data_IF_778700023805
#
_entry.id   IF_778700023805
#
_cell.length_a   1.000
_cell.length_b   1.000
_cell.length_c   1.000
_cell.angle_alpha   90.00
_cell.angle_beta   90.00
_cell.angle_gamma   90.00
#
_symmetry.space_group_name_H-M   'P 1'
#
loop_
_entity.id
_entity.type
_entity.pdbx_description
1 polymer ?
#
# COMPACT_ATOMS: atom_id res chain seq x y z
N UNK A 1 1.09 8.43 12.97
CA UNK A 1 0.21 7.31 12.80
C UNK A 1 -1.27 7.09 12.87
N UNK A 2 -1.30 7.51 14.39
CA UNK A 2 -2.82 7.93 15.13
C UNK A 2 -3.65 8.63 14.31
N UNK A 3 -3.55 10.10 13.93
CA UNK A 3 -4.04 11.07 13.34
C UNK A 3 -4.63 10.66 11.67
N UNK A 4 -3.67 9.63 11.30
CA UNK A 4 -4.32 9.32 9.43
C UNK A 4 -5.09 8.35 9.82
N UNK A 5 -5.14 7.32 10.90
CA UNK A 5 -6.02 6.41 11.32
C UNK A 5 -7.06 6.64 11.67
N UNK A 6 -7.27 7.56 12.69
CA UNK A 6 -8.64 8.34 13.31
C UNK A 6 -9.30 9.05 12.25
N UNK A 7 -8.52 9.91 11.14
CA UNK A 7 -8.56 10.59 9.75
C UNK A 7 -9.73 9.50 8.58
N UNK A 8 -9.14 8.52 8.34
CA UNK A 8 -9.76 7.49 7.30
C UNK A 8 -10.75 6.24 8.27
N UNK A 9 -10.87 6.26 9.70
CA UNK A 9 -11.97 5.58 10.27
C UNK A 9 -13.34 6.91 9.98
N UNK A 10 -12.99 8.25 10.32
CA UNK A 10 -13.68 9.26 10.16
C UNK A 10 -14.49 9.27 8.96
N UNK A 11 -13.63 8.90 8.18
CA UNK A 11 -14.13 9.07 6.34
C UNK A 11 -14.90 7.80 6.32
N UNK A 12 -14.53 6.30 6.51
CA UNK A 12 -15.18 5.29 6.27
C UNK A 12 -16.80 5.83 7.15
N UNK A 13 -16.43 5.91 8.46
CA UNK A 13 -18.13 5.91 9.12
C UNK A 13 -19.15 7.07 8.29
N UNK A 14 -18.20 8.42 8.26
CA UNK A 14 -19.13 9.42 7.25
C UNK A 14 -19.73 8.44 5.91
N UNK A 15 -19.40 7.63 5.36
CA UNK A 15 -20.16 6.64 4.42
C UNK A 15 -20.77 5.52 4.83
N UNK A 16 -21.14 5.34 6.41
CA UNK A 16 -21.91 4.71 6.67
C UNK A 16 -21.78 3.32 7.00
N UNK A 17 -20.03 2.52 6.68
CA UNK A 17 -19.43 1.70 6.62
C UNK A 17 -18.27 1.70 8.47
N UNK A 18 -18.03 0.18 8.85
CA UNK A 18 -16.91 0.41 9.22
C UNK A 18 -15.81 -0.16 9.54
N UNK A 19 -14.49 0.50 9.71
CA UNK A 19 -13.16 -0.28 10.13
C UNK A 19 -12.46 -0.80 11.11
N UNK A 20 -12.41 -2.00 10.87
CA UNK A 20 -11.52 -2.18 11.89
C UNK A 20 -10.12 -1.84 12.04
N UNK A 21 -8.96 -0.98 13.25
CA UNK A 21 -7.86 -0.65 12.75
C UNK A 21 -6.80 -1.59 13.77
N UNK A 22 -6.24 -2.54 13.15
CA UNK A 22 -4.97 -2.94 13.77
C UNK A 22 -3.08 -1.89 13.51
N UNK A 23 -2.64 -1.86 14.55
CA UNK A 23 -1.27 -1.12 14.54
C UNK A 23 -0.18 -1.53 14.66
N UNK A 24 0.23 -1.84 13.70
CA UNK A 24 1.75 -3.12 13.81
C UNK A 24 3.22 -2.20 13.68
N UNK A 25 3.47 -1.82 14.82
CA UNK A 25 4.72 -1.47 14.96
C UNK A 25 5.93 -2.24 14.66
N UNK A 26 6.98 -1.64 14.17
CA UNK A 26 7.69 -2.38 13.33
C UNK A 26 9.09 -2.37 14.52
N UNK A 27 9.41 -1.54 15.45
CA UNK A 27 10.72 -1.72 16.52
C UNK A 27 11.01 -2.86 17.06
N UNK A 28 9.82 -3.62 17.86
CA UNK A 28 9.28 -4.79 18.80
C UNK A 28 10.10 -6.19 17.49
N UNK A 29 9.66 -5.66 16.16
CA UNK A 29 9.94 -6.99 15.36
C UNK A 29 11.62 -6.97 14.76
N UNK A 30 12.15 -5.90 15.21
CA UNK A 30 14.01 -5.33 14.69
C UNK A 30 14.71 -6.68 14.72
N UNK A 31 14.79 -7.15 15.82
CA UNK A 31 15.69 -8.64 16.16
C UNK A 31 15.33 -9.89 15.35
N UNK A 32 13.64 -10.10 15.13
CA UNK A 32 13.22 -11.31 14.62
C UNK A 32 13.09 -10.88 12.80
N UNK A 33 12.45 -9.57 12.40
CA UNK A 33 13.25 -9.10 11.04
C UNK A 33 14.99 -9.65 10.94
N UNK A 34 15.70 -9.23 11.64
CA UNK A 34 16.82 -9.03 11.05
C UNK A 34 17.55 -10.60 10.80
N UNK A 35 16.91 -11.44 11.53
CA UNK A 35 17.09 -12.61 12.00
C UNK A 35 16.61 -13.63 10.49
N UNK A 36 15.13 -13.20 10.16
CA UNK A 36 14.54 -13.67 8.70
C UNK A 36 15.55 -13.41 7.64
N UNK A 37 15.89 -12.29 7.31
CA UNK A 37 16.48 -11.55 6.29
C UNK A 37 18.02 -12.68 6.58
N UNK A 38 18.40 -12.78 7.45
CA UNK A 38 20.12 -13.49 7.40
C UNK A 38 19.97 -14.89 7.60
N UNK A 39 18.90 -15.56 7.65
CA UNK A 39 18.31 -16.94 7.92
C UNK A 39 17.39 -17.57 6.50
N UNK A 40 16.64 -16.65 6.42
CA UNK A 40 15.53 -17.10 5.66
C UNK A 40 14.19 -17.51 6.19
N UNK A 41 14.40 -17.83 7.76
CA UNK A 41 13.50 -18.13 8.81
C UNK A 41 12.67 -17.13 9.07
N UNK A 42 11.45 -16.90 9.02
CA UNK A 42 10.70 -16.37 9.93
C UNK A 42 10.28 -16.78 10.64
N UNK A 43 10.27 -15.83 12.34
CA UNK A 43 9.95 -16.24 13.64
C UNK A 43 8.50 -16.18 13.76
N UNK A 44 7.81 -16.44 14.70
CA UNK A 44 6.42 -16.33 14.85
C UNK A 44 5.53 -15.08 14.80
N UNK A 45 6.28 -14.25 15.35
CA UNK A 45 5.82 -13.05 15.49
C UNK A 45 6.20 -12.27 14.17
N UNK A 46 7.01 -12.52 13.45
CA UNK A 46 7.13 -11.64 11.60
C UNK A 46 5.59 -12.30 10.72
N UNK A 47 5.59 -13.78 11.04
CA UNK A 47 4.86 -14.68 10.33
C UNK A 47 3.38 -13.79 11.01
N UNK A 48 3.01 -13.78 12.08
CA UNK A 48 1.68 -13.00 12.31
C UNK A 48 1.53 -11.20 11.59
N UNK A 49 2.85 -10.59 12.02
CA UNK A 49 3.04 -9.73 11.27
C UNK A 49 2.69 -9.76 10.02
N UNK A 50 3.35 -10.91 9.37
CA UNK A 50 3.03 -10.55 7.46
C UNK A 50 1.56 -10.93 7.57
N UNK A 51 0.90 -11.99 8.08
CA UNK A 51 -0.45 -12.57 7.80
C UNK A 51 -1.43 -11.29 7.66
N UNK A 52 -0.68 -9.99 9.37
CA UNK A 52 -1.86 -9.38 9.35
C UNK A 52 -1.89 -8.43 8.05
N UNK A 53 -0.49 -7.93 7.64
CA UNK A 53 -0.93 -6.71 6.66
C UNK A 53 -1.23 -7.54 5.09
N UNK A 54 -1.20 -8.71 5.22
CA UNK A 54 -1.93 -9.57 3.78
C UNK A 54 -3.24 -9.80 3.55
N UNK A 55 -3.85 -9.45 5.29
CA UNK A 55 -5.33 -9.77 5.42
C UNK A 55 -5.76 -8.56 5.29
N UNK A 56 -4.96 -7.27 5.53
CA UNK A 56 -5.84 -6.03 5.56
C UNK A 56 -6.37 -5.12 3.84
N UNK A 57 -7.73 -5.20 4.07
CA UNK A 57 -8.16 -4.35 2.58
C UNK A 57 -7.31 -2.80 2.51
N UNK A 58 -6.99 -2.40 3.73
CA UNK A 58 -6.40 -1.17 3.21
C UNK A 58 -5.26 -1.14 4.08
N UNK A 59 -3.64 -0.64 3.91
CA UNK A 59 -2.81 -0.07 4.52
C UNK A 59 -2.68 1.50 4.66
N UNK A 60 -1.67 1.94 5.59
CA UNK A 60 -0.79 2.83 5.86
C UNK A 60 0.17 3.30 6.51
N UNK A 61 1.07 2.93 5.58
CA UNK A 61 2.43 2.83 5.57
C UNK A 61 3.29 3.93 6.03
N UNK A 62 3.35 3.95 7.44
CA UNK A 62 4.52 5.15 8.02
C UNK A 62 5.90 4.48 8.43
N UNK A 63 6.86 5.64 8.40
CA UNK A 63 8.31 5.33 7.97
C UNK A 63 8.93 6.75 8.84
N UNK A 64 9.93 6.98 9.55
CA UNK A 64 10.85 7.86 9.91
C UNK A 64 11.88 8.35 8.95
N UNK A 65 12.32 9.06 8.41
CA UNK A 65 13.51 9.21 7.95
C UNK A 65 14.32 9.17 8.11
N UNK A 66 15.46 8.24 7.74
CA UNK A 66 16.72 8.20 8.28
C UNK A 66 17.58 8.51 6.99
N UNK A 67 18.78 9.03 6.95
CA UNK A 67 20.04 9.62 5.64
C UNK A 67 19.21 9.57 4.78
N UNK A 68 17.69 10.46 4.56
CA UNK A 68 17.08 10.88 3.31
C UNK A 68 16.24 10.17 2.43
N UNK A 69 15.89 8.83 3.29
CA UNK A 69 15.23 7.30 2.78
C UNK A 69 14.29 7.34 3.99
N UNK A 70 13.28 6.28 3.70
CA UNK A 70 13.05 5.41 4.45
C UNK A 70 13.91 4.47 5.33
N UNK A 71 13.26 4.42 7.08
CA UNK A 71 13.82 3.66 7.96
C UNK A 71 14.45 1.89 7.06
N UNK A 72 16.10 1.73 8.11
CA UNK A 72 16.48 0.63 7.29
C UNK A 72 15.61 -0.56 7.74
N UNK A 73 14.53 -0.38 8.87
CA UNK A 73 13.42 -1.42 9.51
C UNK A 73 12.42 -1.56 9.28
N UNK A 74 11.40 -0.33 8.12
CA UNK A 74 10.63 -0.69 7.22
C UNK A 74 11.34 -1.18 6.15
N UNK A 75 12.28 -1.28 5.47
CA UNK A 75 12.55 -1.49 3.85
C UNK A 75 12.41 -3.61 4.54
N UNK A 76 13.47 -3.37 5.80
CA UNK A 76 13.36 -4.86 6.18
C UNK A 76 12.10 -5.58 6.32
N UNK A 77 11.21 -5.24 6.80
CA UNK A 77 9.89 -5.43 6.79
C UNK A 77 9.32 -5.60 5.48
N UNK A 78 9.16 -4.54 5.05
CA UNK A 78 8.43 -5.13 2.97
C UNK A 78 9.41 -6.15 2.18
N UNK A 79 11.24 -6.21 3.15
CA UNK A 79 11.35 -7.28 2.04
C UNK A 79 11.50 -8.61 2.40
N UNK A 80 10.42 -8.92 3.45
CA UNK A 80 10.11 -10.22 4.01
C UNK A 80 8.83 -10.87 3.54
N UNK A 81 8.27 -9.52 3.00
CA UNK A 81 6.65 -9.79 2.19
C UNK A 81 6.78 -10.95 1.60
N UNK A 82 5.35 -11.78 1.08
CA UNK A 82 5.48 -12.09 -0.22
C UNK A 82 5.52 -11.18 -1.64
N UNK A 83 6.16 -10.78 -2.43
CA UNK A 83 5.76 -10.00 -3.63
C UNK A 83 4.60 -9.95 -4.20
N UNK A 84 3.27 -10.46 -3.70
CA UNK A 84 2.12 -10.20 -4.39
C UNK A 84 0.87 -9.50 -3.37
N UNK A 85 1.60 -10.47 -2.46
CA UNK A 85 0.89 -9.70 -1.20
C UNK A 85 0.10 -8.13 -0.94
N UNK A 86 0.32 -7.54 -1.78
CA UNK A 86 0.04 -5.80 -1.68
C UNK A 86 -0.51 -5.82 -3.16
N UNK A 87 -0.88 -6.28 -4.04
CA UNK A 87 -1.18 -6.30 -5.59
C UNK A 87 -2.86 -5.79 -5.06
N UNK A 88 -2.62 -4.23 -5.77
CA UNK A 88 -3.48 -3.75 -5.91
C UNK A 88 -4.52 -3.05 -4.64
N UNK A 89 -3.90 -3.20 -2.97
CA UNK A 89 -4.04 -3.01 -1.68
C UNK A 89 -4.31 -1.71 -1.51
N UNK A 90 -5.15 -0.90 -1.37
CA UNK A 90 -5.34 0.43 -1.90
C UNK A 90 -4.53 1.01 -0.20
N UNK A 91 -3.42 1.97 -0.41
CA UNK A 91 -2.47 2.66 0.25
C UNK A 91 -2.32 4.15 0.31
N UNK A 92 -1.98 4.58 1.48
CA UNK A 92 -1.29 5.82 2.09
C UNK A 92 -0.03 5.83 2.73
N UNK A 93 1.28 6.41 2.17
CA UNK A 93 2.26 6.41 2.63
C UNK A 93 2.25 7.62 2.75
N UNK A 94 3.35 7.50 3.96
CA UNK A 94 3.54 8.33 5.03
C UNK A 94 4.82 8.46 5.82
N UNK A 95 5.27 9.83 5.87
CA UNK A 95 6.97 10.14 6.87
C UNK A 95 6.77 10.77 7.59
N UNK A 96 7.76 10.93 8.79
CA UNK A 96 8.36 11.68 9.65
C UNK A 96 9.46 12.09 9.52
N UNK A 97 10.06 13.69 9.91
CA UNK A 97 11.50 14.16 9.54
C UNK A 97 11.71 15.24 10.80
N UNK A 98 12.61 15.60 11.19
CA UNK A 98 13.46 16.14 11.70
C UNK A 98 13.12 17.53 11.16
N UNK A 99 13.15 17.80 9.55
CA UNK A 99 12.74 18.81 8.60
C UNK A 99 12.12 18.65 7.13
N UNK A 100 11.68 19.23 6.74
CA UNK A 100 10.76 19.59 5.17
C UNK A 100 12.01 19.11 4.24
N UNK A 101 13.02 18.90 4.29
CA UNK A 101 13.97 19.27 3.15
C UNK A 101 14.08 18.07 2.23
N UNK A 102 13.67 16.76 3.26
CA UNK A 102 13.44 15.33 2.72
C UNK A 102 11.79 15.17 2.35
N UNK A 103 10.89 16.28 2.03
CA UNK A 103 9.37 15.86 1.67
C UNK A 103 9.56 14.72 0.51
N UNK A 104 10.55 14.83 -0.77
CA UNK A 104 10.02 14.48 -1.50
C UNK A 104 10.67 12.85 -1.46
N UNK A 105 11.05 12.33 -0.46
CA UNK A 105 11.02 10.96 0.22
C UNK A 105 10.34 9.90 -0.33
N UNK A 106 9.08 10.67 0.02
CA UNK A 106 7.88 9.79 -0.29
C UNK A 106 7.67 8.86 -2.07
N UNK A 107 8.55 10.28 -2.69
CA UNK A 107 7.80 10.31 -4.48
C UNK A 107 8.50 9.77 -4.98
N UNK A 108 9.63 9.54 -4.20
CA UNK A 108 11.24 8.98 -5.03
C UNK A 108 11.87 8.20 -4.25
N UNK A 109 11.42 7.48 -2.96
CA UNK A 109 11.76 6.29 -2.33
C UNK A 109 10.87 5.44 -1.74
N UNK A 110 10.20 5.86 -1.45
CA UNK A 110 8.66 5.11 -0.38
C UNK A 110 7.18 4.98 -1.62
N UNK A 111 7.06 5.46 -2.46
CA UNK A 111 6.01 5.51 -3.43
C UNK A 111 6.80 4.31 -4.48
N UNK A 112 8.05 4.36 -4.74
CA UNK A 112 8.48 3.52 -5.86
C UNK A 112 8.31 2.11 -5.67
N UNK A 113 8.77 1.72 -3.99
CA UNK A 113 8.99 0.57 -3.25
C UNK A 113 7.60 -0.16 -3.17
N UNK A 114 6.74 0.51 -2.81
CA UNK A 114 4.87 0.13 -2.94
C UNK A 114 4.16 -0.35 -4.02
N UNK A 115 4.72 0.72 -5.54
CA UNK A 115 4.90 0.19 -6.56
C UNK A 115 5.58 -0.77 -7.50
N UNK A 116 6.85 -1.10 -7.16
CA UNK A 116 7.17 -2.27 -7.06
C UNK A 116 6.17 -3.63 -6.26
N UNK A 117 5.77 -3.35 -5.16
CA UNK A 117 4.87 -4.66 -4.41
C UNK A 117 3.41 -4.21 -5.03
N UNK A 118 2.98 -3.63 -6.45
CA UNK A 118 2.04 -3.33 -6.83
C UNK A 118 0.87 -2.71 -5.89
N UNK A 119 0.62 -2.14 -5.14
CA UNK A 119 0.23 -1.62 -4.05
C UNK A 119 -0.92 -0.19 -4.82
N UNK A 120 -1.74 -0.20 -4.59
CA UNK A 120 -2.53 1.13 -4.85
C UNK A 120 -2.37 2.70 -4.43
N UNK A 121 -1.54 2.76 -4.26
CA UNK A 121 -0.90 4.21 -3.97
C UNK A 121 -1.92 4.64 -3.78
N UNK A 122 -2.68 6.20 -2.86
CA UNK A 122 -3.63 7.23 -3.24
C UNK A 122 -2.55 8.15 -3.43
N UNK A 123 -3.34 9.43 -4.28
CA UNK A 123 -1.90 10.25 -4.70
C UNK A 123 -1.42 11.12 -3.56
N UNK A 124 -2.54 11.20 -2.77
CA UNK A 124 -1.85 12.06 -1.79
C UNK A 124 -0.97 11.64 -0.27
N UNK A 125 -0.23 11.60 -0.73
CA UNK A 125 1.59 11.59 0.39
C UNK A 125 1.03 12.46 1.34
N UNK A 126 1.43 11.87 2.72
CA UNK A 126 1.40 12.28 4.03
C UNK A 126 3.06 12.94 4.98
N UNK A 127 3.72 13.73 4.48
CA UNK A 127 5.28 14.22 5.45
C UNK A 127 4.92 15.10 6.25
N UNK A 128 5.12 14.67 7.58
CA UNK A 128 5.46 16.01 9.10
C UNK A 128 6.66 15.91 9.31
N UNK A 129 7.38 17.08 8.96
CA UNK A 129 8.71 17.61 9.68
C UNK A 129 7.90 18.34 11.02
N UNK A 130 9.27 18.15 12.18
CA UNK A 130 8.99 18.64 13.41
C UNK A 130 8.26 19.84 13.45
N UNK A 131 8.13 20.76 12.40
CA UNK A 131 7.42 22.24 12.49
C UNK A 131 6.45 22.29 12.22
N UNK A 132 6.26 21.00 11.51
CA UNK A 132 4.45 20.75 11.42
C UNK A 132 3.77 20.29 12.06
N UNK A 133 3.84 20.34 13.02
CA UNK A 133 3.33 19.25 13.69
C UNK A 133 2.08 20.28 14.43
N UNK A 134 0.89 19.68 14.33
CA UNK A 134 0.21 20.12 14.50
C UNK A 134 -0.87 22.02 13.86
N UNK A 135 -0.17 22.08 12.69
CA UNK A 135 -0.54 22.82 11.69
C UNK A 135 -2.04 22.74 11.25
N UNK A 136 -2.66 23.63 10.52
CA UNK A 136 -4.09 23.33 9.92
C UNK A 136 -3.69 22.73 8.44
N UNK A 137 -2.24 22.90 7.83
CA UNK A 137 -2.21 22.27 6.69
C UNK A 137 -1.95 21.24 6.54
N UNK A 138 -1.05 20.61 7.28
CA UNK A 138 -1.02 18.92 7.71
C UNK A 138 -2.17 18.38 8.26
N UNK A 139 -2.98 18.99 8.81
CA UNK A 139 -4.11 18.37 9.24
C UNK A 139 -5.02 17.82 7.88
N UNK A 140 -5.56 19.14 6.84
CA UNK A 140 -5.83 19.46 5.88
C UNK A 140 -4.99 18.10 4.34
N UNK A 141 -4.44 18.11 4.58
CA UNK A 141 -3.13 17.00 3.90
C UNK A 141 -3.74 15.58 4.36
N UNK A 142 -3.77 15.23 5.73
CA UNK A 142 -4.14 14.24 6.37
C UNK A 142 -5.55 13.67 6.03
N UNK A 143 -6.47 14.67 6.28
CA UNK A 143 -7.82 14.46 5.57
C UNK A 143 -8.46 14.02 4.39
N UNK A 144 -7.50 14.38 3.53
CA UNK A 144 -7.56 14.44 2.02
C UNK A 144 -7.05 12.83 1.74
N UNK A 145 -5.90 12.59 2.12
CA UNK A 145 -5.01 11.10 1.69
C UNK A 145 -6.17 10.16 2.42
N UNK A 146 -6.53 10.39 3.56
CA UNK A 146 -7.61 9.58 4.38
C UNK A 146 -9.21 9.65 3.55
N UNK A 147 -9.28 10.55 3.11
CA UNK A 147 -10.19 10.14 2.39
C UNK A 147 -10.54 9.54 0.99
N UNK A 148 -9.36 9.58 0.29
CA UNK A 148 -8.81 9.27 -0.96
C UNK A 148 -8.95 7.78 -0.39
N UNK A 149 -8.13 7.19 0.76
CA UNK A 149 -7.65 5.38 1.22
C UNK A 149 -9.59 5.05 1.14
N UNK A 150 -10.15 6.00 2.39
CA UNK A 150 -11.58 5.17 2.25
C UNK A 150 -12.43 5.47 1.23
N UNK A 151 -12.11 6.00 0.35
CA UNK A 151 -12.95 5.83 -0.99
C UNK A 151 -12.88 5.03 -1.97
N UNK A 152 -11.23 4.19 -2.05
CA UNK A 152 -10.65 3.05 -2.29
C UNK A 152 -11.56 1.96 -1.52
N UNK A 153 -11.43 1.71 0.03
CA UNK A 153 -11.75 1.24 0.61
C UNK A 153 -13.69 0.63 0.77
N UNK A 154 -13.85 1.77 0.47
CA UNK A 154 -15.67 1.35 0.46
C UNK A 154 -16.06 1.29 -1.26
N UNK A 155 -15.24 2.13 -2.09
CA UNK A 155 -15.61 1.44 -4.04
C UNK A 155 -15.19 -0.08 -4.12
N UNK A 156 -15.42 -0.80 -3.50
CA UNK A 156 -15.45 -2.27 -4.24
C UNK A 156 -16.69 -2.17 -5.17
N UNK A 157 -17.51 -1.96 -5.39
CA UNK A 157 -18.36 -2.19 -6.80
C UNK A 157 -17.62 -1.15 -7.28
N UNK A 158 -17.02 -1.99 -9.14
CA UNK A 158 -16.89 -1.24 -10.02
C UNK A 158 -17.64 -0.99 -10.62
N UNK A 159 -17.26 -0.01 -11.32
CA UNK A 159 -18.40 0.58 -12.14
C UNK A 159 -18.80 -0.45 -13.53
N UNK A 160 -19.86 -0.79 -13.70
CA UNK A 160 -19.84 -1.88 -14.82
C UNK A 160 -20.35 -0.47 -15.93
N UNK A 161 -18.95 -0.43 -16.76
CA UNK A 161 -19.69 0.73 -17.81
C UNK A 161 -18.26 1.47 -18.42
N UNK A 162 -17.35 0.69 -18.96
CA UNK A 162 -16.54 1.29 -20.08
C UNK A 162 -15.11 -0.15 -20.13
N UNK A 163 -14.87 -0.69 -19.37
CA UNK A 163 -13.90 -2.16 -19.62
C UNK A 163 -14.85 -2.97 -20.65
N UNK A 164 -13.83 -3.46 -21.76
CA UNK A 164 -14.30 -4.87 -22.05
C UNK A 164 -13.85 -5.86 -21.20
N UNK A 165 -13.68 -7.48 -21.30
CA UNK A 165 -13.98 -8.43 -20.64
C UNK A 165 -12.63 -8.63 -19.57
N UNK A 166 -12.86 -8.25 -18.08
CA UNK A 166 -11.44 -8.13 -17.41
C UNK A 166 -13.16 -7.95 -16.30
N UNK A 167 -13.62 -8.94 -15.88
CA UNK A 167 -13.73 -9.66 -14.54
C UNK A 167 -13.14 -9.94 -13.81
N UNK A 168 -12.96 -9.02 -12.82
CA UNK A 168 -11.45 -9.51 -11.77
C UNK A 168 -12.11 -9.94 -10.78
N UNK A 169 -13.82 -10.49 -10.68
CA UNK A 169 -14.24 -10.74 -9.25
C UNK A 169 -14.01 -12.66 -9.64
N UNK A 170 -12.28 -12.40 -9.66
CA UNK A 170 -12.12 -13.88 -9.69
C UNK A 170 -11.56 -14.12 -7.71
N UNK A 171 -12.10 -15.27 -7.20
CA UNK A 171 -11.23 -15.39 -6.06
C UNK A 171 -9.92 -15.55 -6.03
N UNK A 172 -9.33 -14.96 -5.10
CA UNK A 172 -7.65 -15.04 -4.86
C UNK A 172 -7.47 -16.59 -4.88
N UNK A 173 -6.84 -16.51 -6.08
CA UNK A 173 -6.15 -17.97 -6.33
C UNK A 173 -5.06 -18.35 -5.75
N UNK A 174 -4.83 -19.00 -4.50
CA UNK A 174 -3.71 -20.08 -4.02
C UNK A 174 -3.30 -20.77 -5.08
N UNK A 175 -1.57 -20.82 -5.55
CA UNK A 175 -1.29 -21.50 -6.92
C UNK A 175 -1.35 -22.55 -7.28
N UNK A 176 -0.95 -22.55 -8.21
CA UNK A 176 -1.28 -24.09 -8.82
C UNK A 176 -1.89 -24.13 -10.42
N UNK A 177 -1.87 -23.47 -11.38
CA UNK A 177 -1.77 -23.63 -13.17
C UNK A 177 -1.76 -22.98 -13.81
N UNK A 178 0.09 -22.48 -14.69
CA UNK A 178 -0.18 -21.41 -15.51
C UNK A 178 -0.68 -22.35 -17.28
N UNK A 179 -2.01 -22.57 -17.23
CA UNK A 179 -2.58 -23.24 -18.28
C UNK A 179 -3.31 -21.83 -19.07
N UNK A 180 -2.64 -20.97 -19.49
CA UNK A 180 -3.42 -20.10 -20.47
C UNK A 180 -4.24 -20.15 -21.70
N UNK A 181 -4.47 -21.48 -22.26
CA UNK A 181 -4.87 -22.04 -22.98
C UNK A 181 -4.37 -21.38 -24.10
N UNK A 182 -4.76 -22.31 -25.95
CA UNK A 182 -4.05 -21.89 -26.79
C UNK A 182 -4.51 -20.21 -26.80
N UNK A 183 -3.00 -19.60 -26.61
CA UNK A 183 -3.22 -17.83 -27.16
C UNK A 183 -3.14 -17.51 -28.66
N UNK A 184 -4.18 -16.81 -29.39
CA UNK A 184 -4.51 -16.03 -30.67
C UNK A 184 -3.35 -15.16 -30.78
N UNK A 185 -2.25 -15.56 -32.01
CA UNK A 185 -1.24 -14.66 -32.47
C UNK A 185 -1.37 -13.27 -32.48
N UNK A 186 -0.83 -11.96 -31.77
CA UNK A 186 -0.89 -11.00 -31.97
C UNK A 186 -0.97 -10.20 -33.39
N UNK A 187 -0.64 -11.23 -34.48
CA UNK A 187 -0.54 -10.98 -35.48
C UNK A 187 -1.91 -10.98 -36.40
N UNK A 188 -2.90 -11.77 -35.85
CA UNK A 188 -4.10 -12.11 -36.35
C UNK A 188 -5.39 -10.95 -35.39
N UNK A 189 -4.92 -10.58 -34.72
CA UNK A 189 -6.26 -9.67 -34.12
C UNK A 189 -6.04 -8.22 -34.57
N UNK A 190 -4.70 -7.89 -35.33
CA UNK A 190 -4.21 -6.65 -36.12
C UNK A 190 -4.87 -6.93 -37.88
N UNK A 191 -5.30 -7.97 -38.40
CA UNK A 191 -5.67 -8.21 -39.69
C UNK A 191 -6.43 -7.45 -40.06
N UNK A 192 -7.58 -6.46 -39.28
CA UNK A 192 -8.58 -5.97 -39.42
C UNK A 192 -8.14 -4.10 -38.83
N UNK A 193 -6.79 -4.12 -38.63
CA UNK A 193 -6.59 -2.74 -38.38
C UNK A 193 -5.77 -1.69 -38.76
N UNK A 194 -5.82 -1.40 -40.49
CA UNK A 194 -4.66 -0.95 -40.78
C UNK A 194 -5.33 0.50 -40.56
N UNK A 195 -4.71 0.91 -39.84
CA UNK A 195 -4.91 2.45 -39.32
C UNK A 195 -5.10 3.50 -40.61
N UNK A 196 -5.85 3.83 -40.93
CA UNK A 196 -5.83 5.41 -41.96
C UNK A 196 -6.66 6.68 -41.52
#
# INVERSE_FOLDING_TARGET
>A
ADQLADAVTAGVTARGESVDVDVLELAPLAASLATTVTTGIAPADVVAARDLVAAADGVVAVTPVFTASYSGLFKMFFDVLDPDSLTGVPMVVAATAGTPRHSLVLDHAVRPLMNYLRADVVPTAVFAATEDFATVELGARIRRAAGELAQRLVSTDGVAGFGGPTDLDSPRRSGGSTDLGTVTPFAELLKGHTGG
#
